data_IF_779840730520
#
_entry.id   IF_779840730520
#
_cell.length_a   1.000
_cell.length_b   1.000
_cell.length_c   1.000
_cell.angle_alpha   90.00
_cell.angle_beta   90.00
_cell.angle_gamma   90.00
#
_symmetry.space_group_name_H-M   'P 1'
#
loop_
_entity.id
_entity.type
_entity.pdbx_description
1 polymer ?
#
# COMPACT_ATOMS: atom_id res chain seq x y z
N UNK A 1 -22.08 14.78 9.56
CA UNK A 1 -21.32 14.53 9.35
C UNK A 1 -21.32 15.06 8.54
N UNK A 2 -21.01 15.02 8.40
CA UNK A 2 -20.44 14.95 7.83
C UNK A 2 -19.40 15.24 6.76
N UNK A 3 -19.29 15.33 6.69
CA UNK A 3 -18.70 14.97 6.12
C UNK A 3 -18.51 14.21 4.79
N UNK A 4 -18.91 12.91 4.75
CA UNK A 4 -19.04 12.39 4.36
C UNK A 4 -19.53 12.32 3.32
N UNK A 5 -20.22 13.06 2.61
CA UNK A 5 -20.46 13.42 1.53
C UNK A 5 -19.80 14.29 0.65
N UNK A 6 -18.18 14.44 0.68
CA UNK A 6 -17.35 14.92 0.80
C UNK A 6 -16.63 13.96 -0.75
N UNK A 7 -17.03 12.37 -0.96
CA UNK A 7 -16.63 11.61 -1.89
C UNK A 7 -15.17 11.46 -1.36
N UNK A 8 -14.93 11.43 -0.11
CA UNK A 8 -13.63 10.54 -0.01
C UNK A 8 -13.51 8.91 -0.44
N UNK A 9 -12.77 8.61 -1.05
CA UNK A 9 -12.34 7.31 -1.89
C UNK A 9 -11.50 7.18 -0.70
N UNK A 10 -11.31 5.79 -0.19
CA UNK A 10 -9.84 4.91 0.17
C UNK A 10 -10.13 3.15 -0.07
N UNK A 11 -9.18 2.65 0.02
CA UNK A 11 -8.74 1.33 -0.65
C UNK A 11 -8.92 -0.18 0.71
N UNK A 12 -9.58 -0.64 0.26
CA UNK A 12 -8.97 -2.03 1.59
C UNK A 12 -7.64 -3.20 0.63
N UNK A 13 -6.85 -3.43 0.48
CA UNK A 13 -6.18 -3.88 -0.36
C UNK A 13 -6.04 -5.79 0.74
N UNK A 14 -6.25 -6.67 0.06
CA UNK A 14 -6.31 -7.81 0.74
C UNK A 14 -4.83 -8.49 0.48
N UNK A 15 -4.47 -8.85 1.68
CA UNK A 15 -3.18 -9.10 2.14
C UNK A 15 -2.73 -10.53 2.53
N UNK A 16 -1.83 -11.44 1.90
CA UNK A 16 -1.55 -12.97 2.43
C UNK A 16 -0.67 -12.96 3.66
N UNK A 17 -0.17 -11.57 4.10
CA UNK A 17 1.26 -11.30 4.84
C UNK A 17 0.64 -10.38 5.46
N UNK A 18 0.62 -9.96 6.43
CA UNK A 18 0.49 -9.01 7.04
C UNK A 18 1.88 -7.93 7.63
N UNK A 19 2.50 -8.60 7.97
CA UNK A 19 3.48 -7.93 8.66
C UNK A 19 4.86 -7.94 7.06
N UNK A 20 4.73 -8.70 6.08
CA UNK A 20 5.26 -8.55 5.21
C UNK A 20 4.99 -7.18 4.57
N UNK A 21 3.40 -7.20 4.61
CA UNK A 21 3.02 -5.94 3.42
C UNK A 21 3.46 -4.74 4.76
N UNK A 22 3.41 -4.65 5.77
CA UNK A 22 3.97 -3.60 7.03
C UNK A 22 4.86 -3.55 6.04
N UNK A 23 5.88 -3.79 6.14
CA UNK A 23 7.27 -3.24 5.80
C UNK A 23 7.21 -3.13 4.60
N UNK A 24 6.56 -3.03 3.29
CA UNK A 24 6.58 -2.07 2.16
C UNK A 24 5.98 -1.30 2.52
N UNK A 25 4.83 -0.85 3.14
CA UNK A 25 3.61 0.27 3.18
C UNK A 25 4.60 0.96 4.16
N UNK A 26 4.99 0.99 5.13
CA UNK A 26 5.84 1.48 6.11
C UNK A 26 7.30 1.40 5.99
N UNK A 27 7.87 1.17 5.41
CA UNK A 27 9.27 1.16 5.16
C UNK A 27 9.95 1.66 4.25
N UNK A 28 8.95 1.26 3.46
CA UNK A 28 9.35 1.29 1.65
C UNK A 28 8.37 2.98 1.55
N UNK A 29 7.34 2.85 1.26
CA UNK A 29 6.56 3.41 0.78
C UNK A 29 6.27 4.72 2.05
N UNK A 30 6.85 4.45 3.01
CA UNK A 30 6.93 5.70 4.44
C UNK A 30 5.15 6.10 4.34
N UNK A 31 4.37 5.11 4.54
CA UNK A 31 3.09 5.74 4.74
C UNK A 31 3.03 5.61 6.21
N UNK A 32 2.13 6.13 6.96
CA UNK A 32 1.76 6.91 7.98
C UNK A 32 0.78 5.98 8.85
N UNK A 33 0.97 4.82 10.06
CA UNK A 33 -0.06 4.16 10.82
C UNK A 33 -1.16 5.20 11.88
N UNK A 34 -2.25 5.17 11.01
CA UNK A 34 -3.17 5.99 11.95
C UNK A 34 -3.64 4.45 12.97
N UNK A 35 -4.15 3.54 12.22
CA UNK A 35 -5.23 2.53 13.17
C UNK A 35 -4.58 1.13 13.13
N UNK A 36 -4.52 0.41 13.75
CA UNK A 36 -4.26 -1.27 14.18
C UNK A 36 -4.87 -1.70 14.74
N UNK A 37 -5.43 -3.08 14.27
CA UNK A 37 -6.24 -3.51 14.92
C UNK A 37 -5.83 -5.11 15.07
N UNK A 38 -5.05 -5.62 15.67
CA UNK A 38 -5.13 -6.95 15.69
C UNK A 38 -5.46 -8.12 15.80
N UNK A 39 -6.58 -7.73 15.91
CA UNK A 39 -7.60 -9.00 16.36
C UNK A 39 -7.98 -9.41 15.20
N UNK A 40 -8.79 -8.28 14.42
CA UNK A 40 -8.85 -8.75 12.68
C UNK A 40 -7.82 -8.38 11.47
N UNK A 41 -6.06 -7.97 12.20
CA UNK A 41 -5.54 -8.16 11.21
C UNK A 41 -5.33 -6.82 10.20
N UNK A 42 -6.01 -5.75 10.88
CA UNK A 42 -6.04 -4.78 9.68
C UNK A 42 -5.60 -3.65 10.17
N UNK A 43 -4.78 -2.79 9.23
CA UNK A 43 -3.70 -1.90 9.72
C UNK A 43 -4.21 -0.40 8.65
N UNK A 44 -4.59 0.78 9.16
CA UNK A 44 -5.12 1.78 8.72
C UNK A 44 -3.54 3.41 8.49
N UNK A 45 -3.88 3.65 7.30
CA UNK A 45 -2.32 4.29 6.55
C UNK A 45 -2.59 5.81 5.99
N UNK A 46 -2.20 6.88 6.66
CA UNK A 46 -2.32 8.25 6.08
C UNK A 46 -0.68 8.20 5.08
N UNK A 47 -0.97 9.34 4.41
CA UNK A 47 0.33 9.84 3.75
C UNK A 47 0.51 11.14 4.24
N UNK A 48 2.25 11.29 4.92
CA UNK A 48 2.55 12.66 4.60
C UNK A 48 2.57 13.23 5.92
N UNK A 49 1.52 14.31 6.02
CA UNK A 49 1.38 15.12 7.19
C UNK A 49 -0.34 15.19 7.30
N UNK A 50 -1.28 14.28 6.82
CA UNK A 50 -2.27 14.06 6.83
C UNK A 50 -2.69 13.15 8.01
N UNK A 51 -3.88 13.02 8.51
CA UNK A 51 -4.09 11.81 9.17
C UNK A 51 -5.62 11.29 8.50
N UNK A 52 -5.86 11.52 7.49
CA UNK A 52 -6.80 11.12 6.60
C UNK A 52 -6.50 9.52 6.36
N UNK A 53 -7.17 8.83 6.48
CA UNK A 53 -6.76 7.24 5.64
C UNK A 53 -6.86 7.22 4.70
N UNK A 54 -6.37 7.00 3.86
CA UNK A 54 -6.28 6.49 2.11
C UNK A 54 -5.70 5.13 1.99
N UNK A 55 -5.45 4.07 2.71
CA UNK A 55 -5.69 2.65 2.18
C UNK A 55 -5.60 1.80 3.79
N UNK A 56 -6.31 0.80 3.68
CA UNK A 56 -5.82 -0.60 4.52
C UNK A 56 -5.38 -1.67 4.10
N UNK A 57 -4.57 -2.25 4.68
CA UNK A 57 -4.34 -3.98 4.49
C UNK A 57 -4.69 -4.72 5.35
N UNK A 58 -5.62 -5.77 5.10
CA UNK A 58 -6.29 -6.85 5.76
C UNK A 58 -5.96 -8.18 5.31
N UNK A 59 -5.45 -8.71 6.43
CA UNK A 59 -4.61 -9.96 5.92
C UNK A 59 -5.91 -10.88 5.69
N UNK A 60 -5.87 -11.29 4.83
CA UNK A 60 -6.91 -13.15 4.37
C UNK A 60 -7.34 -14.33 4.78
N UNK A 61 -8.18 -14.67 4.96
CA UNK A 61 -7.95 -15.81 6.20
C UNK A 61 -7.70 -17.01 4.81
N UNK A 62 -7.23 -18.21 5.23
CA UNK A 62 -6.66 -19.14 4.46
C UNK A 62 -8.20 -19.95 3.39
N UNK A 63 -9.26 -19.69 3.99
CA UNK A 63 -10.37 -20.11 3.40
C UNK A 63 -10.44 -19.32 2.12
N UNK A 64 -10.78 -17.89 2.70
CA UNK A 64 -10.99 -17.24 1.29
C UNK A 64 -9.77 -16.75 0.48
N UNK A 65 -8.66 -16.95 1.16
CA UNK A 65 -7.68 -16.76 0.23
C UNK A 65 -7.80 -18.22 -1.37
N UNK A 66 -8.07 -19.20 -0.81
CA UNK A 66 -8.30 -20.43 -1.73
C UNK A 66 -9.11 -19.93 -2.90
N UNK A 67 -10.10 -18.82 -2.86
CA UNK A 67 -11.14 -18.93 -3.72
C UNK A 67 -10.95 -17.15 -4.48
N UNK A 68 -9.53 -16.54 -4.28
CA UNK A 68 -9.20 -15.07 -4.95
C UNK A 68 -8.11 -15.63 -5.85
N UNK A 69 -8.68 -14.77 -6.88
CA UNK A 69 -7.49 -14.75 -7.87
C UNK A 69 -5.82 -14.36 -7.47
N UNK A 70 -4.85 -14.93 -7.94
CA UNK A 70 -4.10 -14.64 -7.57
C UNK A 70 -2.96 -14.12 -8.85
N UNK A 71 -1.83 -13.40 -8.21
CA UNK A 71 -1.60 -12.36 -7.46
C UNK A 71 -2.35 -12.06 -6.72
N UNK A 72 -3.24 -11.02 -5.85
CA UNK A 72 -4.06 -10.16 -4.86
C UNK A 72 -4.02 -9.21 -6.26
N UNK A 73 -2.84 -8.62 -6.14
CA UNK A 73 -2.75 -7.35 -6.72
C UNK A 73 -3.06 -7.30 -8.09
N UNK A 74 -3.67 -8.47 -8.69
CA UNK A 74 -3.47 -8.76 -9.88
C UNK A 74 -4.60 -7.63 -10.79
N UNK A 75 -4.86 -6.74 -11.85
CA UNK A 75 -5.70 -6.01 -12.23
C UNK A 75 -5.87 -4.15 -11.79
N UNK A 76 -5.29 -4.39 -10.52
CA UNK A 76 -5.35 -2.99 -9.84
C UNK A 76 -3.35 -2.40 -9.81
N UNK A 77 -3.80 -0.76 -10.25
CA UNK A 77 -2.61 -0.45 -10.39
C UNK A 77 -2.86 0.96 -9.12
N UNK A 78 -1.79 1.39 -8.18
CA UNK A 78 -2.44 2.54 -7.24
C UNK A 78 -1.43 3.80 -7.73
N UNK A 79 -1.68 4.86 -7.85
CA UNK A 79 -0.37 5.90 -8.08
C UNK A 79 -0.39 6.92 -6.68
N UNK A 80 0.53 6.96 -6.12
CA UNK A 80 0.69 7.81 -5.19
C UNK A 80 1.95 8.91 -5.77
N UNK A 81 0.92 9.89 -5.50
CA UNK A 81 1.24 11.56 -5.98
C UNK A 81 2.59 12.24 -4.28
N UNK A 82 3.55 11.99 -4.72
CA UNK A 82 4.20 12.29 -3.54
C UNK A 82 4.89 13.51 -2.87
N UNK A 83 4.55 14.82 -4.34
CA UNK A 83 4.66 15.73 -4.32
C UNK A 83 6.19 16.48 -4.55
N UNK A 84 6.32 17.92 -5.11
CA UNK A 84 7.31 17.98 -5.42
C UNK A 84 8.47 17.84 -4.45
N UNK A 85 9.97 17.94 -4.53
CA UNK A 85 11.03 17.56 -3.81
C UNK A 85 11.20 16.02 -3.15
N UNK A 86 9.86 15.48 -3.13
CA UNK A 86 9.86 14.65 -2.83
C UNK A 86 10.89 13.09 -3.38
N UNK A 87 11.47 12.27 -3.58
CA UNK A 87 12.10 11.69 -4.35
C UNK A 87 12.48 10.27 -3.51
N UNK A 88 11.62 9.04 -4.59
CA UNK A 88 12.07 7.68 -4.10
C UNK A 88 13.13 7.26 -4.59
N UNK A 89 14.27 6.55 -3.68
CA UNK A 89 15.30 5.97 -4.43
C UNK A 89 15.24 4.29 -4.70
N UNK A 90 15.24 4.18 -5.79
CA UNK A 90 14.80 2.33 -6.20
C UNK A 90 15.76 1.46 -5.15
N UNK A 91 17.11 2.38 -4.73
CA UNK A 91 18.10 1.36 -3.69
C UNK A 91 17.18 0.54 -2.56
N UNK A 92 16.29 1.14 -2.10
CA UNK A 92 15.89 0.57 -1.37
C UNK A 92 15.02 -1.24 -1.29
N UNK A 93 14.49 -0.47 -2.61
CA UNK A 93 13.20 -1.56 -3.08
C UNK A 93 14.29 -2.83 -3.58
N UNK A 94 15.24 -2.27 -4.42
CA UNK A 94 16.69 -3.49 -4.51
C UNK A 94 16.82 -4.34 -3.89
N UNK A 95 17.77 -3.49 -2.78
CA UNK A 95 18.28 -3.99 -1.33
C UNK A 95 17.18 -5.22 -0.88
N UNK A 96 16.01 -5.05 -0.55
CA UNK A 96 15.01 -6.26 0.10
C UNK A 96 14.65 -6.91 -1.11
N UNK A 97 14.70 -6.73 -2.44
CA UNK A 97 14.40 -8.12 -3.01
C UNK A 97 12.81 -7.05 -3.78
N UNK A 98 12.81 -6.73 -3.63
CA UNK A 98 11.09 -6.09 -4.45
C UNK A 98 11.68 -5.53 -5.60
N UNK A 99 10.61 -6.53 -6.57
CA UNK A 99 10.41 -5.79 -8.14
C UNK A 99 10.13 -4.63 -8.19
N UNK A 100 11.26 -4.03 -9.07
CA UNK A 100 10.58 -2.37 -9.74
C UNK A 100 11.34 -1.92 -10.94
N UNK A 101 10.54 -1.03 -11.51
CA UNK A 101 10.83 -0.45 -12.89
C UNK A 101 11.49 1.00 -12.95
N UNK A 102 12.44 1.60 -12.98
CA UNK A 102 12.74 3.01 -12.81
C UNK A 102 13.21 3.40 -14.30
N UNK A 103 11.68 4.22 -14.47
CA UNK A 103 12.00 5.41 -15.60
C UNK A 103 11.40 6.81 -15.62
N UNK A 104 11.92 7.32 -15.06
CA UNK A 104 11.37 8.48 -14.76
C UNK A 104 10.60 8.89 -13.65
N UNK A 105 9.81 7.47 -13.34
CA UNK A 105 9.14 7.93 -12.01
C UNK A 105 8.89 6.55 -11.44
N UNK A 106 8.79 5.90 -10.24
CA UNK A 106 9.30 4.73 -9.75
C UNK A 106 8.22 3.98 -9.60
N UNK A 107 8.12 2.65 -10.37
CA UNK A 107 6.96 1.82 -9.82
C UNK A 107 7.33 0.81 -9.43
N UNK A 108 6.83 0.19 -8.49
CA UNK A 108 7.45 -0.69 -7.33
C UNK A 108 5.97 -1.73 -7.17
N UNK A 109 6.04 -3.13 -6.46
CA UNK A 109 5.39 -4.23 -6.43
C UNK A 109 5.62 -4.41 -5.14
N UNK A 110 4.19 -4.53 -4.50
CA UNK A 110 3.94 -5.20 -3.39
C UNK A 110 4.62 -6.70 -3.03
N UNK A 111 4.31 -7.18 -1.73
CA UNK A 111 4.65 -8.77 -1.50
C UNK A 111 3.44 -9.56 -2.32
N UNK A 112 2.43 -9.00 -2.45
CA UNK A 112 1.49 -9.80 -3.01
C UNK A 112 0.88 -9.12 -3.98
N UNK A 113 1.75 -8.19 -5.00
CA UNK A 113 1.88 -8.01 -6.72
C UNK A 113 1.05 -6.84 -7.03
N UNK A 114 0.70 -6.31 -5.90
CA UNK A 114 -0.27 -4.66 -5.97
C UNK A 114 1.11 -3.48 -6.73
N UNK A 115 0.92 -3.11 -7.81
CA UNK A 115 1.53 -2.11 -8.50
C UNK A 115 1.47 -0.87 -7.44
N UNK A 116 2.44 -0.20 -7.69
CA UNK A 116 2.36 1.04 -7.08
C UNK A 116 2.96 1.95 -8.24
N UNK A 117 3.17 2.98 -8.75
CA UNK A 117 3.17 4.33 -8.99
C UNK A 117 3.82 5.24 -8.57
N UNK A 118 5.05 5.56 -8.10
CA UNK A 118 5.12 6.91 -7.21
C UNK A 118 5.48 8.32 -8.10
N UNK A 119 4.84 9.33 -8.14
CA UNK A 119 5.00 10.26 -8.87
C UNK A 119 5.20 11.52 -8.20
N UNK A 120 6.08 12.86 -8.62
CA UNK A 120 6.03 14.29 -7.72
C UNK A 120 6.71 14.98 -8.58
#
# INVERSE_FOLDING_TARGET
>A
MTDCGLGSINATLLVTDIEKSRFFYESLLKLKVQHEFRDCKLICYSWGNSDEVILRISQVEEEELASLPKPLGTGVEFILNVGRGYQYAPGPFEKHGYPFIWDGCLVAYDPDGYKWMLVG
#
